data_IF_134507983602
#
_entry.id   IF_134507983602
#
_cell.length_a   1.000
_cell.length_b   1.000
_cell.length_c   1.000
_cell.angle_alpha   90.00
_cell.angle_beta   90.00
_cell.angle_gamma   90.00
#
_symmetry.space_group_name_H-M   'P 1'
#
loop_
_entity.id
_entity.type
_entity.pdbx_description
1 polymer ?
#
# COMPACT_ATOMS: atom_id res chain seq x y z
N UNK A 1 -62.34 -19.40 9.39
CA UNK A 1 -61.18 -18.84 9.34
C UNK A 1 -61.53 -17.81 9.07
N UNK A 2 -60.90 -16.61 10.32
CA UNK A 2 -60.99 -15.09 10.32
C UNK A 2 -60.06 -14.32 9.56
N UNK A 3 -60.72 -13.21 8.58
CA UNK A 3 -59.70 -12.02 8.52
C UNK A 3 -58.45 -11.91 8.15
N UNK A 4 -58.20 -11.98 9.96
CA UNK A 4 -57.16 -11.80 10.73
C UNK A 4 -56.10 -13.14 10.61
N UNK A 5 -56.82 -14.19 10.28
CA UNK A 5 -55.31 -15.74 10.60
C UNK A 5 -54.51 -15.32 8.76
N UNK A 6 -55.95 -14.40 7.93
CA UNK A 6 -54.74 -14.55 6.71
C UNK A 6 -54.29 -12.99 6.20
N UNK A 7 -54.26 -12.36 7.15
CA UNK A 7 -53.48 -11.30 7.37
C UNK A 7 -52.08 -11.62 7.67
N UNK A 8 -52.05 -11.72 8.65
CA UNK A 8 -50.69 -12.60 9.81
C UNK A 8 -49.73 -13.40 8.97
N UNK A 9 -50.95 -14.29 8.47
CA UNK A 9 -50.12 -15.27 7.34
C UNK A 9 -49.43 -14.85 6.28
N UNK A 10 -49.73 -13.59 5.83
CA UNK A 10 -49.51 -13.37 4.63
C UNK A 10 -48.23 -12.23 5.21
N UNK A 11 -48.05 -12.08 5.96
CA UNK A 11 -46.95 -10.78 6.50
C UNK A 11 -46.04 -11.88 6.78
N UNK A 12 -46.08 -13.02 7.32
CA UNK A 12 -45.06 -14.07 7.77
C UNK A 12 -44.24 -14.55 6.55
N UNK A 13 -44.99 -15.28 5.75
CA UNK A 13 -44.18 -15.48 4.58
C UNK A 13 -43.93 -14.55 3.93
N UNK A 14 -44.07 -13.04 3.84
CA UNK A 14 -43.42 -11.77 3.27
C UNK A 14 -42.20 -11.60 3.92
N UNK A 15 -41.86 -12.14 5.68
CA UNK A 15 -41.32 -11.72 6.33
C UNK A 15 -39.79 -12.97 5.89
N UNK A 16 -40.42 -14.38 5.50
CA UNK A 16 -39.54 -15.29 5.60
C UNK A 16 -38.99 -14.98 3.60
N UNK A 17 -39.76 -14.64 3.00
CA UNK A 17 -39.35 -14.40 1.70
C UNK A 17 -38.04 -13.01 1.56
N UNK A 18 -38.11 -11.98 2.66
CA UNK A 18 -37.27 -11.21 2.56
C UNK A 18 -35.99 -11.60 3.63
N UNK A 19 -35.54 -12.83 4.36
CA UNK A 19 -34.76 -13.25 4.81
C UNK A 19 -33.70 -13.90 3.58
N UNK A 20 -34.20 -14.24 2.55
CA UNK A 20 -33.53 -14.90 1.77
C UNK A 20 -32.96 -14.52 1.08
N UNK A 21 -32.43 -13.32 1.51
CA UNK A 21 -31.44 -12.48 0.39
C UNK A 21 -30.22 -13.19 0.28
N UNK A 22 -30.23 -14.09 -0.56
CA UNK A 22 -28.84 -14.78 -1.01
C UNK A 22 -27.87 -13.08 -1.78
N UNK A 23 -26.44 -13.26 -1.23
CA UNK A 23 -26.03 -12.54 -1.45
C UNK A 23 -25.42 -12.74 -3.27
N UNK A 24 -25.44 -11.53 -3.96
CA UNK A 24 -25.11 -11.32 -5.05
C UNK A 24 -23.69 -11.86 -5.33
N UNK A 25 -22.93 -12.51 -4.70
CA UNK A 25 -21.58 -13.20 -4.46
C UNK A 25 -21.32 -14.08 -3.94
N UNK A 26 -23.12 -14.90 -3.30
CA UNK A 26 -22.75 -16.40 -2.78
C UNK A 26 -21.87 -17.53 -3.89
N UNK A 27 -21.83 -17.18 -5.03
CA UNK A 27 -21.89 -18.28 -5.99
C UNK A 27 -19.96 -18.10 -5.86
N UNK A 28 -19.52 -17.11 -5.31
CA UNK A 28 -17.92 -17.42 -5.59
C UNK A 28 -17.57 -18.38 -4.52
N UNK A 29 -16.77 -19.40 -5.45
CA UNK A 29 -15.81 -20.68 -4.37
C UNK A 29 -14.59 -19.81 -3.86
N UNK A 30 -14.21 -20.21 -2.77
CA UNK A 30 -12.71 -20.37 -2.83
C UNK A 30 -11.46 -20.35 -3.93
N UNK A 31 -11.50 -18.87 -3.97
CA UNK A 31 -10.38 -18.69 -4.90
C UNK A 31 -9.06 -18.20 -5.05
N UNK A 32 -7.83 -17.76 -5.47
CA UNK A 32 -7.06 -17.40 -5.15
C UNK A 32 -6.30 -15.94 -4.12
N UNK A 33 -7.72 -15.15 -4.67
CA UNK A 33 -7.46 -13.89 -3.57
C UNK A 33 -7.76 -14.77 -2.33
N UNK A 34 -8.74 -15.21 -2.31
CA UNK A 34 -8.55 -15.79 -0.87
C UNK A 34 -7.71 -16.39 -0.15
N UNK A 35 -6.88 -17.21 -0.47
CA UNK A 35 -5.53 -17.51 -0.28
C UNK A 35 -4.66 -16.53 0.43
N UNK A 36 -4.61 -15.46 -0.95
CA UNK A 36 -4.06 -14.54 -0.09
C UNK A 36 -4.33 -13.32 0.91
N UNK A 37 -5.60 -13.30 1.20
CA UNK A 37 -6.42 -12.75 2.31
C UNK A 37 -6.03 -13.26 3.11
N UNK A 38 -6.28 -14.66 3.31
CA UNK A 38 -6.04 -15.65 4.28
C UNK A 38 -4.67 -15.27 4.87
N UNK A 39 -3.79 -15.15 4.54
CA UNK A 39 -2.54 -14.83 3.97
C UNK A 39 -1.71 -13.42 4.89
N UNK A 40 -2.89 -12.55 4.83
CA UNK A 40 -2.43 -11.27 4.82
C UNK A 40 -3.71 -11.28 6.16
N UNK A 41 -4.52 -12.06 6.57
CA UNK A 41 -5.30 -11.95 7.73
C UNK A 41 -4.87 -12.88 8.81
N UNK A 42 -3.40 -13.74 8.72
CA UNK A 42 -3.40 -14.71 9.44
C UNK A 42 -1.63 -13.84 10.43
N UNK A 43 -1.19 -12.92 9.76
CA UNK A 43 -0.61 -12.02 10.26
C UNK A 43 -0.86 -10.59 11.12
N UNK A 44 -0.83 -10.82 12.52
CA UNK A 44 -1.09 -9.53 13.23
C UNK A 44 -0.04 -9.29 13.74
N UNK A 45 0.39 -7.94 14.54
CA UNK A 45 0.91 -7.67 15.30
C UNK A 45 1.66 -8.55 16.41
N UNK A 46 0.61 -9.19 17.03
CA UNK A 46 1.19 -10.24 18.19
C UNK A 46 1.87 -11.33 17.77
N UNK A 47 1.23 -11.92 16.21
CA UNK A 47 2.45 -13.07 15.55
C UNK A 47 3.54 -12.74 14.33
N UNK A 48 3.56 -11.40 13.94
CA UNK A 48 4.60 -11.11 13.33
C UNK A 48 6.15 -12.01 13.32
N UNK A 49 5.78 -11.88 14.94
CA UNK A 49 7.99 -12.46 15.32
C UNK A 49 7.74 -14.05 15.45
N UNK A 50 6.67 -14.37 14.90
CA UNK A 50 6.92 -15.38 14.79
C UNK A 50 7.01 -16.50 14.17
N UNK A 51 6.04 -15.54 12.77
CA UNK A 51 6.01 -16.25 11.10
C UNK A 51 7.68 -16.15 10.58
N UNK A 52 7.52 -16.80 9.90
CA UNK A 52 9.14 -16.58 8.67
C UNK A 52 8.63 -15.87 7.89
N UNK A 53 10.11 -15.56 7.55
CA UNK A 53 10.03 -14.33 6.71
C UNK A 53 9.34 -14.35 4.85
N UNK A 54 9.52 -16.06 4.74
CA UNK A 54 8.35 -16.40 3.90
C UNK A 54 7.03 -16.55 3.94
N UNK A 55 6.21 -16.61 4.76
CA UNK A 55 4.84 -16.40 4.86
C UNK A 55 4.69 -14.90 5.51
N UNK A 56 5.81 -13.94 5.71
CA UNK A 56 5.14 -12.37 5.52
C UNK A 56 5.11 -11.58 3.86
N UNK A 57 5.49 -12.60 3.38
CA UNK A 57 5.29 -11.95 2.15
C UNK A 57 4.69 -12.58 0.85
N UNK A 58 4.33 -12.00 -0.02
CA UNK A 58 3.15 -12.29 -0.77
C UNK A 58 3.99 -13.43 -1.66
N UNK A 59 3.40 -14.57 -2.08
CA UNK A 59 3.75 -15.24 -3.46
C UNK A 59 4.30 -14.76 -4.40
N UNK A 60 5.31 -15.57 -4.78
CA UNK A 60 5.95 -14.92 -6.37
C UNK A 60 5.17 -14.50 -7.55
N UNK A 61 4.29 -15.59 -7.26
CA UNK A 61 3.11 -15.86 -8.28
C UNK A 61 2.14 -15.27 -7.94
N UNK A 62 1.76 -14.38 -7.26
CA UNK A 62 0.63 -13.71 -6.59
C UNK A 62 0.19 -12.29 -7.97
N UNK A 63 1.85 -11.90 -8.59
CA UNK A 63 1.55 -10.66 -9.72
C UNK A 63 1.76 -11.35 -10.79
N UNK A 64 1.46 -12.33 -11.92
CA UNK A 64 1.07 -13.07 -13.44
C UNK A 64 2.33 -12.61 -14.12
N UNK A 65 2.94 -11.09 -13.90
CA UNK A 65 4.13 -11.30 -14.80
C UNK A 65 4.90 -9.98 -13.96
N UNK A 66 5.73 -10.19 -12.72
CA UNK A 66 6.29 -9.35 -11.84
C UNK A 66 7.17 -8.29 -13.12
N UNK A 67 7.51 -6.96 -13.13
CA UNK A 67 7.73 -6.44 -14.07
C UNK A 67 9.49 -6.47 -13.69
N UNK A 68 10.33 -6.71 -14.97
CA UNK A 68 11.49 -6.51 -14.72
C UNK A 68 12.45 -5.19 -15.12
N UNK A 69 13.71 -4.61 -15.00
CA UNK A 69 14.22 -3.91 -16.05
C UNK A 69 14.66 -3.88 -17.39
N UNK A 70 14.75 -5.62 -17.80
CA UNK A 70 15.14 -6.27 -18.56
C UNK A 70 13.88 -6.41 -20.18
N UNK A 71 12.93 -6.25 -19.23
CA UNK A 71 11.25 -5.86 -19.58
C UNK A 71 11.01 -4.75 -21.04
N UNK A 72 11.76 -3.45 -20.41
CA UNK A 72 11.82 -2.49 -20.76
C UNK A 72 12.65 -2.61 -22.87
N UNK A 73 13.59 -3.51 -23.02
CA UNK A 73 14.70 -3.61 -23.63
C UNK A 73 14.05 -5.14 -25.07
N UNK A 74 13.06 -5.52 -24.37
CA UNK A 74 12.74 -6.58 -25.22
C UNK A 74 11.15 -6.88 -25.60
N UNK A 75 10.16 -6.81 -24.17
CA UNK A 75 8.74 -6.87 -24.59
C UNK A 75 7.99 -6.33 -24.68
N UNK A 76 6.77 -6.22 -25.31
CA UNK A 76 5.48 -5.53 -25.36
C UNK A 76 4.92 -4.99 -24.03
N UNK A 77 5.02 -4.22 -23.90
CA UNK A 77 4.08 -3.56 -22.62
C UNK A 77 2.77 -3.60 -22.86
N UNK A 78 2.33 -4.46 -22.31
CA UNK A 78 0.36 -3.72 -22.48
C UNK A 78 0.02 -2.38 -22.08
N UNK A 79 -0.50 -1.59 -22.61
CA UNK A 79 -1.46 -0.30 -22.09
C UNK A 79 -1.77 -0.30 -21.06
N UNK A 80 -2.38 -1.45 -20.50
CA UNK A 80 -3.13 -1.54 -19.20
C UNK A 80 -2.12 -1.81 -17.82
N UNK A 81 -0.59 -1.86 -17.93
CA UNK A 81 0.72 -2.22 -17.50
C UNK A 81 1.55 -1.17 -17.31
N UNK A 82 1.52 -0.17 -18.51
CA UNK A 82 2.58 0.90 -18.45
C UNK A 82 2.74 1.39 -16.91
N UNK A 83 1.46 1.51 -16.19
CA UNK A 83 1.10 2.24 -15.11
C UNK A 83 2.49 1.31 -13.59
N UNK A 84 1.95 0.35 -13.68
CA UNK A 84 2.86 -0.88 -13.04
C UNK A 84 4.31 -0.23 -13.33
N UNK A 85 4.73 -0.40 -14.78
CA UNK A 85 5.95 -0.16 -14.88
C UNK A 85 7.08 0.81 -14.33
N UNK A 86 5.99 1.62 -14.85
CA UNK A 86 6.68 3.50 -14.09
C UNK A 86 6.30 3.94 -12.68
N UNK A 87 5.40 3.03 -11.73
CA UNK A 87 5.96 2.48 -10.54
C UNK A 87 6.89 2.63 -10.02
N UNK A 88 7.35 1.11 -10.79
CA UNK A 88 8.58 0.15 -9.90
C UNK A 88 9.52 0.63 -10.46
N UNK A 89 9.82 1.70 -11.72
CA UNK A 89 10.73 2.47 -11.87
C UNK A 89 11.12 3.38 -11.03
N UNK A 90 10.08 4.08 -10.77
CA UNK A 90 10.40 5.55 -9.87
C UNK A 90 10.55 4.93 -8.65
N UNK A 91 9.98 3.54 -7.63
CA UNK A 91 10.63 3.39 -6.52
C UNK A 91 11.79 2.57 -6.15
N UNK A 92 12.25 1.92 -7.06
CA UNK A 92 13.53 1.94 -7.84
C UNK A 92 14.32 2.75 -7.95
N UNK A 93 14.31 3.92 -8.91
CA UNK A 93 15.20 5.28 -8.55
C UNK A 93 15.16 5.83 -7.20
N UNK A 94 14.15 6.11 -6.52
CA UNK A 94 14.48 6.25 -4.86
C UNK A 94 14.60 5.43 -4.09
N UNK A 95 14.96 4.25 -4.03
CA UNK A 95 15.83 3.41 -3.37
C UNK A 95 17.19 3.32 -3.55
N UNK A 96 17.47 3.88 -4.75
CA UNK A 96 19.08 4.39 -4.59
C UNK A 96 19.31 5.27 -4.15
N UNK A 97 18.71 6.34 -4.90
CA UNK A 97 18.89 7.28 -4.43
C UNK A 97 18.99 7.74 -2.65
N UNK A 98 18.44 7.36 -1.88
CA UNK A 98 18.26 7.30 -0.79
C UNK A 98 18.69 6.34 0.17
N UNK A 99 19.53 5.49 -0.43
CA UNK A 99 20.12 4.63 0.34
C UNK A 99 21.64 5.00 -0.13
N UNK A 100 21.79 5.44 -1.54
CA UNK A 100 23.27 6.45 -1.45
C UNK A 100 23.25 8.03 -0.29
N UNK A 101 22.25 8.30 -0.67
CA UNK A 101 21.96 10.00 0.57
C UNK A 101 22.17 9.36 2.04
N UNK A 102 21.35 8.18 2.04
CA UNK A 102 22.05 8.08 4.19
C UNK A 102 22.71 6.88 4.10
N UNK A 103 23.51 6.86 3.34
CA UNK A 103 24.79 6.39 3.61
C UNK A 103 26.14 6.43 3.34
N UNK A 104 26.45 7.52 2.49
CA UNK A 104 27.31 8.77 1.66
C UNK A 104 27.87 9.53 2.19
N UNK A 105 26.56 10.34 2.50
CA UNK A 105 26.52 11.96 2.82
C UNK A 105 27.85 11.74 3.93
N UNK A 106 28.79 13.05 4.17
CA UNK A 106 29.34 13.35 5.09
C UNK A 106 28.97 13.45 5.95
N UNK A 107 29.40 13.20 7.67
CA UNK A 107 28.11 13.12 8.83
C UNK A 107 28.41 15.01 9.19
N UNK A 108 28.84 15.77 8.24
CA UNK A 108 28.62 17.05 8.81
C UNK A 108 27.46 17.82 7.87
N UNK A 109 26.99 17.49 7.24
CA UNK A 109 25.95 17.93 5.96
C UNK A 109 24.52 17.52 6.00
N UNK A 110 23.60 17.89 6.73
CA UNK A 110 22.74 17.88 6.88
C UNK A 110 22.26 17.90 5.21
N UNK A 111 21.40 16.40 5.15
CA UNK A 111 20.84 15.98 3.54
C UNK A 111 19.78 17.34 3.87
N UNK A 112 19.31 18.18 3.31
CA UNK A 112 18.21 18.91 3.06
C UNK A 112 16.77 18.45 3.34
N UNK A 113 16.35 18.68 4.10
CA UNK A 113 14.97 17.61 4.13
C UNK A 113 13.91 18.24 3.32
N UNK A 114 14.38 19.69 2.99
CA UNK A 114 13.29 20.15 1.59
C UNK A 114 14.07 19.26 0.62
N UNK A 115 14.91 18.96 0.22
CA UNK A 115 15.36 18.31 -1.06
C UNK A 115 14.62 17.08 -1.22
N UNK A 116 14.52 15.91 -0.28
CA UNK A 116 13.80 14.93 0.21
C UNK A 116 12.58 15.33 -0.51
N UNK A 117 11.61 16.28 0.59
CA UNK A 117 10.46 16.42 -0.14
C UNK A 117 10.24 16.97 -1.31
N UNK A 118 11.21 17.70 -2.05
CA UNK A 118 10.83 18.47 -3.57
C UNK A 118 11.00 16.80 -4.45
N UNK A 119 11.95 16.00 -4.62
CA UNK A 119 12.13 15.24 -5.16
C UNK A 119 10.95 14.45 -5.17
N UNK A 120 9.87 14.29 -3.67
CA UNK A 120 8.80 13.79 -3.58
C UNK A 120 7.43 13.90 -4.75
N UNK A 121 7.87 15.59 -4.53
CA UNK A 121 6.84 16.65 -5.13
C UNK A 121 7.15 16.08 -6.48
N UNK A 122 8.82 16.08 -6.99
CA UNK A 122 9.08 15.81 -8.40
C UNK A 122 8.45 14.59 -8.59
N UNK A 123 8.36 13.54 -8.14
CA UNK A 123 7.83 12.14 -8.83
C UNK A 123 6.74 12.02 -8.85
N UNK A 124 5.80 13.10 -8.38
CA UNK A 124 4.48 12.92 -8.12
C UNK A 124 4.04 14.33 -9.44
N UNK A 125 5.06 15.11 -10.31
CA UNK A 125 4.79 16.14 -11.11
C UNK A 125 5.17 15.43 -12.29
N UNK A 126 6.19 14.79 -12.17
CA UNK A 126 6.56 13.47 -13.77
C UNK A 126 5.58 12.49 -14.09
N UNK A 127 5.12 12.26 -13.36
CA UNK A 127 4.20 10.55 -13.18
C UNK A 127 2.76 11.18 -13.65
N UNK A 128 2.17 12.11 -14.70
CA UNK A 128 0.86 12.29 -14.22
C UNK A 128 0.22 11.58 -14.91
N UNK A 129 -0.88 11.67 -13.82
CA UNK A 129 -1.97 10.34 -13.90
C UNK A 129 -1.51 9.04 -13.79
N UNK A 130 -0.53 8.86 -13.39
CA UNK A 130 -0.02 7.24 -13.03
C UNK A 130 0.64 6.89 -11.91
N UNK A 131 0.49 8.19 -10.76
CA UNK A 131 0.66 8.09 -9.47
C UNK A 131 0.07 8.67 -8.83
N UNK A 132 -0.29 8.60 -7.73
CA UNK A 132 -0.80 9.35 -6.66
C UNK A 132 -0.40 9.67 -5.68
N UNK A 133 0.69 9.38 -5.03
CA UNK A 133 1.42 9.60 -3.83
C UNK A 133 3.23 8.68 -3.94
N UNK A 134 4.13 10.04 -3.15
CA UNK A 134 5.29 9.48 -3.14
C UNK A 134 5.31 9.83 -1.93
N UNK A 135 6.31 9.10 -1.14
CA UNK A 135 6.68 9.27 0.47
C UNK A 135 8.05 8.15 1.23
N UNK A 136 8.56 8.39 1.53
CA UNK A 136 9.58 8.02 2.07
C UNK A 136 9.60 8.28 3.98
N UNK A 137 9.35 6.61 4.67
CA UNK A 137 9.02 7.10 6.11
C UNK A 137 10.05 6.11 6.89
N UNK A 138 10.34 5.94 7.84
CA UNK A 138 10.58 5.40 8.61
C UNK A 138 9.96 4.79 9.83
N UNK A 139 10.42 3.31 10.28
CA UNK A 139 9.95 2.77 11.28
C UNK A 139 10.37 3.72 12.62
N UNK A 140 9.26 3.93 13.64
CA UNK A 140 9.54 3.97 14.93
C UNK A 140 10.71 3.87 15.67
N UNK A 141 11.78 4.40 15.89
CA UNK A 141 12.61 4.07 16.63
C UNK A 141 13.34 3.06 16.50
N UNK A 142 14.08 3.16 14.89
CA UNK A 142 14.68 2.62 14.25
C UNK A 142 15.96 2.96 13.08
N UNK A 143 16.20 4.26 13.45
CA UNK A 143 16.79 5.00 12.43
C UNK A 143 17.86 5.23 13.15
N UNK A 144 18.99 5.55 13.20
CA UNK A 144 20.17 6.71 13.90
C UNK A 144 20.43 7.51 12.55
N UNK A 145 19.89 8.93 12.65
CA UNK A 145 20.57 9.68 11.27
C UNK A 145 22.15 10.04 11.69
N UNK A 146 22.82 9.50 10.75
CA UNK A 146 24.25 10.13 10.74
C UNK A 146 24.73 11.95 10.79
N UNK A 147 23.78 12.23 10.10
CA UNK A 147 23.75 13.30 9.69
C UNK A 147 22.62 14.86 9.96
N UNK A 148 21.97 14.32 11.14
CA UNK A 148 21.26 15.05 12.04
C UNK A 148 22.39 15.15 13.15
N UNK A 149 22.42 16.43 13.41
CA UNK A 149 23.72 16.48 14.40
C UNK A 149 23.34 16.96 15.76
N UNK A 150 21.80 17.43 15.93
CA UNK A 150 21.26 17.28 17.57
C UNK A 150 20.70 15.89 17.76
N UNK A 151 21.05 14.92 16.95
CA UNK A 151 20.55 13.71 17.11
C UNK A 151 21.63 12.58 16.79
N UNK A 152 22.35 12.48 17.15
CA UNK A 152 23.62 12.05 17.16
C UNK A 152 23.63 10.85 17.52
N UNK A 153 22.49 10.71 18.82
CA UNK A 153 22.49 9.66 19.72
C UNK A 153 20.80 9.15 20.15
N UNK A 154 19.92 9.59 19.08
CA UNK A 154 18.27 9.37 19.00
C UNK A 154 18.17 8.99 17.96
N UNK A 155 16.89 8.01 18.01
CA UNK A 155 16.01 7.74 17.08
C UNK A 155 15.73 8.99 16.05
N UNK A 156 15.49 9.08 14.82
CA UNK A 156 14.45 9.54 13.98
C UNK A 156 12.84 9.24 14.41
N UNK A 157 11.95 9.99 14.80
CA UNK A 157 10.60 9.93 15.07
C UNK A 157 9.90 9.71 13.56
N UNK A 158 8.67 9.23 13.57
CA UNK A 158 7.88 9.37 12.33
C UNK A 158 8.49 9.70 11.35
N UNK A 159 9.51 10.27 10.72
CA UNK A 159 9.92 11.45 9.51
C UNK A 159 9.62 10.64 8.11
N UNK A 160 9.05 11.32 7.65
CA UNK A 160 8.69 10.92 6.43
C UNK A 160 8.33 12.07 5.28
N UNK A 161 9.43 12.24 4.37
CA UNK A 161 8.57 13.11 3.81
C UNK A 161 7.60 12.49 2.33
N UNK A 162 6.86 13.11 2.19
CA UNK A 162 5.14 12.83 2.02
C UNK A 162 4.92 13.76 0.73
N UNK A 163 4.49 13.47 0.00
CA UNK A 163 3.33 14.07 -0.90
C UNK A 163 2.67 13.37 -2.14
N UNK A 164 1.72 14.11 -2.23
CA UNK A 164 0.18 13.29 -2.46
C UNK A 164 -0.37 14.21 -3.66
N UNK A 165 -1.72 13.68 -4.66
CA UNK A 165 -2.02 13.84 -5.70
C UNK A 165 -3.42 13.39 -5.58
N UNK A 166 -4.06 13.80 -7.02
CA UNK A 166 -5.28 13.51 -7.35
C UNK A 166 -6.94 14.49 -6.83
N UNK A 167 -6.75 15.53 -8.25
CA UNK A 167 -7.09 16.84 -8.22
C UNK A 167 -7.81 17.84 -7.08
N UNK A 168 -7.90 17.47 -5.71
CA UNK A 168 -8.79 18.79 -4.94
C UNK A 168 -8.44 20.00 -5.12
N UNK A 169 -9.12 20.49 -5.31
CA UNK A 169 -9.67 22.34 -5.05
C UNK A 169 -10.39 21.96 -3.70
N UNK A 170 -10.67 20.89 -2.40
CA UNK A 170 -11.53 21.19 -1.84
C UNK A 170 -11.02 19.96 -0.98
N UNK A 171 -10.80 20.46 0.65
CA UNK A 171 -10.19 19.39 1.27
C UNK A 171 -11.19 18.21 2.10
N UNK A 172 -10.83 17.18 1.78
CA UNK A 172 -10.68 16.17 3.37
C UNK A 172 -10.95 14.76 2.70
N UNK A 173 -9.81 14.07 2.57
CA UNK A 173 -9.20 12.70 2.15
C UNK A 173 -8.00 12.02 3.17
N UNK A 174 -8.36 11.97 4.48
CA UNK A 174 -7.33 11.21 5.30
C UNK A 174 -7.44 9.37 4.34
N UNK A 175 -6.05 9.36 4.09
CA UNK A 175 -6.31 7.56 3.61
C UNK A 175 -5.45 7.32 4.79
N UNK A 176 -6.61 6.12 5.31
CA UNK A 176 -5.38 4.49 5.76
C UNK A 176 -4.76 3.59 4.98
N UNK A 177 -3.90 2.92 5.75
CA UNK A 177 -2.78 2.10 5.20
C UNK A 177 -2.05 2.41 4.74
N UNK A 178 -0.94 3.17 5.74
CA UNK A 178 0.89 2.67 5.01
C UNK A 178 0.57 1.43 5.55
N UNK A 179 1.17 0.07 4.70
CA UNK A 179 1.48 -1.10 5.33
C UNK A 179 2.92 -0.60 5.44
N UNK A 180 3.26 -0.86 7.10
CA UNK A 180 4.83 -0.69 7.24
C UNK A 180 5.06 -2.09 6.52
N UNK A 181 6.38 -2.14 5.22
CA UNK A 181 7.41 -2.80 5.38
C UNK A 181 7.96 -3.33 6.54
N UNK A 182 8.22 -3.99 7.43
CA UNK A 182 9.20 -4.09 8.15
C UNK A 182 10.07 -4.69 7.65
N UNK A 183 11.16 -3.45 7.52
CA UNK A 183 12.78 -3.19 7.15
C UNK A 183 13.57 -4.02 8.39
#
# INVERSE_FOLDING_TARGET
MNLLERSCLSIFLCLYILNKTCSQFEWISYDKIDEVMDRINSVNSANCFQKQPSELVLPEEAVYQKPSIEMLKKDIIMRNRTQLLHVRNIAHRNALLYSYLFQRLFDFEEPGLTYILLHNAADITGGRGMINGSGIFFDQDKYYPHWYKNYFNKTLPLFGPYAWRADDFYGNHIFRSFHCFCI
#
